data_IF_718209115117
#
_entry.id   IF_718209115117
#
_cell.length_a   1.000
_cell.length_b   1.000
_cell.length_c   1.000
_cell.angle_alpha   90.00
_cell.angle_beta   90.00
_cell.angle_gamma   90.00
#
_symmetry.space_group_name_H-M   'P 1'
#
loop_
_entity.id
_entity.type
_entity.pdbx_description
1 polymer ?
#
# COMPACT_ATOMS: atom_id res chain seq x y z
N UNK A 1 46.63 -21.04 -13.83
CA UNK A 1 44.89 -22.17 -14.73
C UNK A 1 44.95 -22.68 -13.07
N UNK A 2 43.85 -21.84 -12.73
CA UNK A 2 42.29 -22.81 -11.89
C UNK A 2 41.24 -22.19 -11.82
N UNK A 3 40.91 -23.11 -12.97
CA UNK A 3 39.49 -23.20 -13.42
C UNK A 3 38.37 -24.03 -12.07
N UNK A 4 38.10 -22.81 -11.54
CA UNK A 4 37.10 -23.38 -10.28
C UNK A 4 35.51 -23.70 -11.35
N UNK A 5 35.73 -24.86 -11.41
CA UNK A 5 34.32 -25.80 -11.78
C UNK A 5 33.16 -25.17 -10.90
N UNK A 6 32.19 -24.36 -11.12
CA UNK A 6 31.34 -23.81 -10.66
C UNK A 6 30.51 -24.65 -11.25
N UNK A 7 29.76 -26.11 -10.04
CA UNK A 7 28.68 -26.87 -10.27
C UNK A 7 27.54 -26.05 -10.14
N UNK A 8 26.74 -26.14 -10.93
CA UNK A 8 25.01 -25.93 -10.75
C UNK A 8 25.02 -26.07 -9.28
N UNK A 9 24.47 -25.66 -8.21
CA UNK A 9 24.06 -26.15 -6.98
C UNK A 9 23.06 -26.14 -7.01
N UNK A 10 22.38 -27.61 -7.36
CA UNK A 10 21.06 -28.72 -7.13
C UNK A 10 20.13 -27.30 -5.91
N UNK A 11 19.10 -26.59 -6.88
CA UNK A 11 18.58 -25.86 -5.87
C UNK A 11 16.95 -26.81 -5.62
N UNK A 12 16.91 -27.97 -5.13
CA UNK A 12 15.74 -28.65 -4.90
C UNK A 12 15.00 -27.62 -3.25
N UNK A 13 13.91 -26.44 -3.74
CA UNK A 13 12.16 -26.78 -3.80
C UNK A 13 12.56 -26.28 -2.13
N UNK A 14 13.39 -25.36 -1.13
CA UNK A 14 12.81 -24.68 -0.05
C UNK A 14 12.45 -23.70 0.34
N UNK A 15 12.85 -22.49 -1.05
CA UNK A 15 12.58 -21.38 -0.86
C UNK A 15 11.18 -20.56 -1.04
N UNK A 16 10.24 -21.58 -1.61
CA UNK A 16 9.26 -21.20 -2.55
C UNK A 16 7.80 -22.00 -1.64
N UNK A 17 7.84 -22.56 -0.10
CA UNK A 17 6.48 -23.32 0.48
C UNK A 17 5.97 -22.61 1.51
N UNK A 18 6.96 -21.38 1.72
CA UNK A 18 6.48 -20.86 2.75
C UNK A 18 6.16 -19.36 2.72
N UNK A 19 6.23 -18.26 1.82
CA UNK A 19 5.64 -17.32 1.29
C UNK A 19 4.53 -16.75 2.41
N UNK A 20 3.59 -17.51 2.69
CA UNK A 20 2.28 -16.94 3.31
C UNK A 20 2.45 -17.42 4.76
N UNK A 21 3.80 -17.67 5.22
CA UNK A 21 3.72 -17.77 6.41
C UNK A 21 4.08 -16.57 7.54
N UNK A 22 4.97 -15.95 6.54
CA UNK A 22 5.37 -14.55 6.89
C UNK A 22 3.93 -13.54 6.76
N UNK A 23 2.92 -13.89 5.63
CA UNK A 23 1.90 -13.28 5.79
C UNK A 23 0.74 -13.57 6.38
N UNK A 24 0.41 -14.74 6.98
CA UNK A 24 -0.10 -14.94 8.34
C UNK A 24 0.25 -14.21 9.25
N UNK A 25 1.43 -14.51 9.85
CA UNK A 25 1.73 -13.77 10.99
C UNK A 25 1.51 -12.51 11.38
N UNK A 26 2.02 -11.52 9.75
CA UNK A 26 1.99 -10.18 9.82
C UNK A 26 0.20 -9.90 10.25
N UNK A 27 -0.40 -10.25 9.55
CA UNK A 27 -1.90 -10.32 9.80
C UNK A 27 -2.87 -11.03 10.52
N UNK A 28 -2.47 -11.71 10.87
CA UNK A 28 -3.27 -12.51 12.08
C UNK A 28 -3.44 -11.85 13.52
N UNK A 29 -2.22 -11.14 14.11
CA UNK A 29 -2.15 -10.42 15.13
C UNK A 29 -2.50 -9.15 15.09
N UNK A 30 -2.71 -8.55 13.79
CA UNK A 30 -3.15 -6.83 13.61
C UNK A 30 -5.07 -7.45 13.21
N UNK A 31 -5.29 -8.74 12.98
CA UNK A 31 -6.63 -9.33 12.62
C UNK A 31 -7.15 -8.77 13.79
N UNK A 32 -6.83 -9.82 15.01
CA UNK A 32 -7.05 -9.49 16.42
C UNK A 32 -7.23 -8.09 16.94
N UNK A 33 -5.80 -7.64 16.62
CA UNK A 33 -6.08 -6.08 17.56
C UNK A 33 -7.09 -5.55 16.86
N UNK A 34 -7.22 -5.34 15.52
CA UNK A 34 -7.91 -4.67 14.09
C UNK A 34 -9.51 -5.04 14.83
N UNK A 35 -10.06 -6.41 15.27
CA UNK A 35 -11.34 -6.87 15.47
C UNK A 35 -11.70 -5.92 16.69
N UNK A 36 -10.71 -5.68 18.20
CA UNK A 36 -11.14 -5.40 19.39
C UNK A 36 -11.23 -3.80 18.65
N UNK A 37 -10.59 -2.98 18.33
CA UNK A 37 -10.43 -1.83 17.82
C UNK A 37 -11.98 -1.51 17.09
N UNK A 38 -12.34 -2.43 15.95
CA UNK A 38 -13.62 -2.31 15.33
C UNK A 38 -15.11 -2.79 16.77
N UNK A 39 -14.78 -3.34 17.29
CA UNK A 39 -15.74 -3.71 18.37
C UNK A 39 -16.01 -2.48 19.09
N UNK A 40 -14.91 -1.62 19.80
CA UNK A 40 -15.04 0.05 20.54
C UNK A 40 -15.71 0.93 19.80
N UNK A 41 -15.37 0.97 18.22
CA UNK A 41 -15.59 1.83 17.47
C UNK A 41 -17.26 1.47 17.06
N UNK A 42 -17.78 0.26 16.68
CA UNK A 42 -19.05 0.26 16.80
C UNK A 42 -19.89 0.61 17.96
N UNK A 43 -19.52 0.32 19.34
CA UNK A 43 -20.18 0.75 20.54
C UNK A 43 -19.64 1.73 20.84
N UNK A 44 -18.70 3.10 20.75
CA UNK A 44 -18.67 4.26 20.41
C UNK A 44 -19.95 4.77 19.71
N UNK A 45 -20.31 3.92 18.53
CA UNK A 45 -21.32 5.27 17.44
C UNK A 45 -22.88 5.07 18.41
N UNK A 46 -23.16 6.16 18.92
CA UNK A 46 -23.82 6.08 19.50
C UNK A 46 -25.68 5.91 18.33
N UNK A 47 -25.25 6.32 17.04
CA UNK A 47 -26.29 5.94 16.00
C UNK A 47 -26.53 4.59 16.09
N UNK A 48 -27.88 4.50 15.52
CA UNK A 48 -28.14 3.35 15.63
C UNK A 48 -27.70 3.07 13.81
N UNK A 49 -26.82 2.03 13.82
CA UNK A 49 -25.76 1.68 12.52
C UNK A 49 -26.39 0.39 12.20
N UNK A 50 -26.80 0.18 11.04
CA UNK A 50 -27.28 -1.75 10.52
C UNK A 50 -26.46 -2.30 10.92
N UNK A 51 -24.94 -2.19 10.98
CA UNK A 51 -23.66 -3.02 11.23
C UNK A 51 -24.07 -3.46 12.38
N UNK A 52 -23.78 -2.57 13.20
CA UNK A 52 -24.25 -2.91 14.98
C UNK A 52 -25.55 -3.95 15.23
N UNK A 53 -26.19 -3.52 15.41
CA UNK A 53 -27.55 -4.74 14.98
C UNK A 53 -27.34 -5.49 14.48
N UNK A 54 -26.86 -5.43 12.97
CA UNK A 54 -26.35 -7.15 12.33
C UNK A 54 -25.96 -8.08 13.81
N UNK A 55 -24.45 -7.43 14.22
CA UNK A 55 -23.75 -8.24 14.48
C UNK A 55 -24.07 -8.68 16.32
N UNK A 56 -25.00 -7.79 16.71
CA UNK A 56 -25.34 -8.11 18.26
C UNK A 56 -26.62 -9.21 17.80
N UNK A 57 -27.09 -9.09 17.08
CA UNK A 57 -28.12 -10.42 16.52
C UNK A 57 -27.34 -11.77 16.50
N UNK A 58 -26.52 -11.89 15.90
CA UNK A 58 -26.29 -13.46 15.68
C UNK A 58 -25.32 -13.71 16.61
N UNK A 59 -25.36 -15.49 17.13
CA UNK A 59 -24.55 -16.28 18.11
C UNK A 59 -22.87 -15.20 18.10
N UNK A 60 -22.31 -16.09 19.27
CA UNK A 60 -21.12 -15.69 19.63
C UNK A 60 -20.33 -16.31 18.07
N UNK A 61 -20.57 -17.14 17.83
CA UNK A 61 -19.25 -17.58 16.63
C UNK A 61 -19.21 -16.63 15.74
N UNK A 62 -20.46 -16.77 15.49
CA UNK A 62 -20.47 -15.81 14.20
C UNK A 62 -19.98 -14.46 14.37
N UNK A 63 -20.58 -13.90 15.64
CA UNK A 63 -20.10 -12.41 15.98
C UNK A 63 -18.61 -12.29 15.58
N UNK A 64 -18.07 -13.44 16.33
CA UNK A 64 -16.49 -13.26 16.73
C UNK A 64 -15.72 -13.68 14.92
N UNK A 65 -16.40 -14.34 14.28
CA UNK A 65 -15.88 -14.68 12.68
C UNK A 65 -16.13 -13.28 11.92
N UNK A 66 -17.53 -12.43 11.81
CA UNK A 66 -17.55 -11.13 11.85
C UNK A 66 -16.69 -10.17 12.07
N UNK A 67 -16.35 -9.91 13.32
CA UNK A 67 -14.98 -9.05 14.05
C UNK A 67 -14.21 -9.25 13.55
N UNK A 68 -13.49 -10.64 13.14
CA UNK A 68 -12.21 -10.98 13.09
C UNK A 68 -11.77 -10.17 11.38
N UNK A 69 -12.95 -10.36 10.13
CA UNK A 69 -12.75 -10.28 9.07
C UNK A 69 -13.10 -8.80 9.06
N UNK A 70 -13.34 -8.16 10.17
CA UNK A 70 -14.06 -6.65 10.61
C UNK A 70 -12.27 -6.22 10.43
N UNK A 71 -11.40 -7.00 11.54
CA UNK A 71 -10.58 -6.24 12.05
C UNK A 71 -9.43 -7.04 11.01
N UNK A 72 -9.35 -7.95 9.93
CA UNK A 72 -8.45 -7.74 8.89
C UNK A 72 -8.64 -6.73 8.14
N UNK A 73 -9.88 -6.50 7.35
CA UNK A 73 -10.43 -5.35 6.48
C UNK A 73 -9.46 -4.18 7.61
N UNK A 74 -9.71 -3.88 8.61
CA UNK A 74 -9.22 -2.28 9.23
C UNK A 74 -7.69 -2.87 9.48
N UNK A 75 -6.70 -3.82 9.31
CA UNK A 75 -5.57 -4.23 9.36
C UNK A 75 -4.75 -3.89 8.15
N UNK A 76 -5.74 -4.24 6.97
CA UNK A 76 -5.55 -3.66 5.47
C UNK A 76 -5.33 -2.28 5.55
N UNK A 77 -6.25 -1.55 5.83
CA UNK A 77 -6.69 -0.31 5.87
C UNK A 77 -5.73 0.37 6.57
N UNK A 78 -5.37 0.34 7.71
CA UNK A 78 -4.45 0.82 8.67
C UNK A 78 -3.14 0.97 7.74
N UNK A 79 -2.53 -0.40 7.50
CA UNK A 79 -1.19 -0.58 6.51
C UNK A 79 -0.59 0.32 5.73
N UNK A 80 -1.95 1.25 5.20
CA UNK A 80 -1.52 2.13 4.26
C UNK A 80 -0.34 2.78 4.28
N UNK A 81 -0.06 3.68 5.07
CA UNK A 81 1.50 4.34 5.47
C UNK A 81 2.61 3.29 5.08
N UNK A 82 2.36 2.29 5.56
CA UNK A 82 3.34 1.10 5.09
C UNK A 82 3.76 1.09 3.55
N UNK A 83 2.66 1.17 2.97
CA UNK A 83 2.84 1.00 1.68
C UNK A 83 3.83 2.00 0.73
N UNK A 84 3.48 3.37 1.44
CA UNK A 84 4.36 4.45 1.13
C UNK A 84 5.33 4.39 1.60
N UNK A 85 5.96 3.87 2.82
CA UNK A 85 7.29 3.38 3.27
C UNK A 85 7.93 2.54 2.45
N UNK A 86 7.10 1.70 2.08
CA UNK A 86 8.14 0.59 1.14
C UNK A 86 8.55 0.59 -0.40
N UNK A 87 7.78 1.51 -0.94
CA UNK A 87 8.20 2.66 -2.33
C UNK A 87 8.95 3.29 -1.92
N UNK A 88 9.16 3.83 -1.03
CA UNK A 88 10.11 5.16 -0.46
C UNK A 88 11.89 5.13 0.06
N UNK A 89 11.64 2.90 0.23
CA UNK A 89 12.80 3.04 0.91
C UNK A 89 14.27 2.93 0.07
N UNK A 90 13.99 3.53 -1.32
CA UNK A 90 15.31 3.43 -2.52
C UNK A 90 16.04 4.70 -1.68
N UNK A 91 15.47 5.48 -0.52
CA UNK A 91 16.03 7.05 -0.02
C UNK A 91 16.81 6.78 1.05
N UNK A 92 17.91 7.32 1.14
CA UNK A 92 18.55 7.30 2.42
C UNK A 92 17.70 8.66 3.60
N UNK A 93 17.55 7.84 4.58
CA UNK A 93 17.00 9.11 5.37
C UNK A 93 17.58 10.31 5.53
N UNK A 94 18.47 10.42 5.55
CA UNK A 94 19.71 11.87 5.98
C UNK A 94 18.83 12.74 3.94
N UNK A 95 18.61 12.10 2.97
CA UNK A 95 18.16 13.07 1.80
C UNK A 95 16.86 13.51 1.91
N UNK A 96 16.02 12.83 2.70
CA UNK A 96 14.61 13.69 2.97
C UNK A 96 14.62 14.88 3.88
N UNK A 97 15.32 15.04 4.98
CA UNK A 97 15.84 16.13 5.49
C UNK A 97 16.09 17.55 5.19
N UNK A 98 16.70 17.31 3.82
CA UNK A 98 17.36 18.22 3.24
C UNK A 98 16.62 19.18 1.54
N UNK A 99 15.45 17.86 1.21
CA UNK A 99 14.82 18.12 0.23
C UNK A 99 13.26 18.46 0.55
N UNK A 100 13.35 18.41 1.95
CA UNK A 100 11.44 19.35 2.62
C UNK A 100 10.75 20.00 1.73
N UNK A 101 9.99 19.80 0.85
CA UNK A 101 9.13 20.18 0.08
C UNK A 101 8.43 21.26 1.03
N UNK A 102 8.45 22.58 1.53
CA UNK A 102 8.23 23.69 2.73
C UNK A 102 6.56 23.76 2.30
N UNK A 103 6.71 24.12 0.38
CA UNK A 103 5.23 24.67 -0.21
C UNK A 103 4.06 23.93 0.40
N UNK A 104 4.93 22.64 -0.47
CA UNK A 104 3.70 21.27 -0.73
C UNK A 104 3.26 21.32 0.89
N UNK A 105 4.08 21.22 1.96
CA UNK A 105 3.79 20.80 3.72
C UNK A 105 2.63 22.16 3.74
N UNK A 106 2.80 23.17 3.78
CA UNK A 106 1.79 24.43 3.32
C UNK A 106 0.74 24.28 3.02
N UNK A 107 0.56 23.73 1.42
CA UNK A 107 -0.77 23.23 0.56
C UNK A 107 -1.81 22.37 1.52
N UNK A 108 -0.65 21.14 1.66
CA UNK A 108 -0.66 19.83 2.56
C UNK A 108 -1.73 20.48 4.04
N UNK A 109 -0.94 21.27 4.56
CA UNK A 109 -1.86 21.81 6.22
C UNK A 109 -3.25 22.53 6.02
N UNK A 110 -2.74 23.57 4.97
CA UNK A 110 -4.09 24.08 4.46
C UNK A 110 -5.17 23.72 3.93
N UNK A 111 -5.15 22.61 3.12
CA UNK A 111 -6.40 21.76 3.26
C UNK A 111 -6.52 20.79 3.47
N UNK A 112 -6.16 20.49 4.89
CA UNK A 112 -6.40 19.66 5.73
C UNK A 112 -7.31 20.53 6.45
N UNK A 113 -6.33 21.64 6.84
CA UNK A 113 -7.23 22.47 7.83
C UNK A 113 -8.91 23.23 7.29
N UNK A 114 -8.36 23.55 5.75
CA UNK A 114 -10.21 23.91 5.29
C UNK A 114 -11.12 23.10 4.98
N UNK A 115 -10.10 21.28 5.13
CA UNK A 115 -11.81 20.31 5.04
C UNK A 115 -12.03 20.56 6.54
N UNK A 116 -11.40 20.00 7.34
CA UNK A 116 -11.76 19.93 8.56
C UNK A 116 -12.90 21.53 9.25
N UNK A 117 -12.36 22.31 9.06
CA UNK A 117 -12.99 23.58 9.39
C UNK A 117 -14.30 23.37 8.63
N UNK A 118 -14.67 23.29 7.17
CA UNK A 118 -15.56 22.88 6.62
C UNK A 118 -16.66 21.96 7.08
N UNK A 119 -16.24 20.51 7.10
CA UNK A 119 -16.79 19.34 7.65
C UNK A 119 -17.19 20.29 9.30
N UNK A 120 -16.77 20.45 10.48
CA UNK A 120 -17.09 21.11 11.65
C UNK A 120 -18.25 22.21 11.22
N UNK A 121 -18.19 23.20 10.58
CA UNK A 121 -18.92 24.10 10.19
C UNK A 121 -20.29 23.61 9.79
N UNK A 122 -20.24 22.88 8.41
CA UNK A 122 -21.63 21.82 7.95
C UNK A 122 -22.18 21.16 9.28
N UNK A 123 -21.44 20.62 10.26
CA UNK A 123 -21.57 19.65 11.23
C UNK A 123 -22.91 20.68 12.10
N UNK A 124 -22.25 22.04 12.06
CA UNK A 124 -23.19 22.84 13.42
C UNK A 124 -21.98 22.97 14.65
N UNK A 125 -20.79 21.93 14.65
CA UNK A 125 -19.73 21.71 15.78
C UNK A 125 -19.25 23.32 16.26
N UNK A 126 -18.99 24.34 15.44
CA UNK A 126 -18.95 25.58 16.26
C UNK A 126 -20.23 26.17 17.09
N UNK A 127 -21.11 25.87 17.01
CA UNK A 127 -22.38 26.93 17.44
C UNK A 127 -22.81 25.67 18.75
N UNK A 128 -22.22 24.69 19.17
CA UNK A 128 -22.22 24.08 20.24
C UNK A 128 -21.14 24.43 21.49
N UNK A 129 -21.84 23.93 22.46
CA UNK A 129 -21.18 24.40 23.72
C UNK A 129 -20.29 23.24 24.10
N UNK A 130 -18.94 23.70 23.96
CA UNK A 130 -17.65 22.36 24.28
C UNK A 130 -16.81 22.70 25.52
N UNK A 131 -16.84 21.30 26.25
CA UNK A 131 -15.98 21.10 27.37
C UNK A 131 -14.73 21.22 26.88
N UNK A 132 -13.53 20.93 27.80
CA UNK A 132 -12.08 21.33 27.86
C UNK A 132 -11.81 19.85 26.95
N UNK A 133 -12.32 18.43 27.74
CA UNK A 133 -12.43 17.30 27.19
C UNK A 133 -12.29 17.26 25.75
N UNK A 134 -13.49 17.52 24.90
CA UNK A 134 -13.88 17.93 23.49
C UNK A 134 -12.73 18.30 22.64
N UNK A 135 -12.49 19.49 23.09
CA UNK A 135 -11.08 20.05 22.77
C UNK A 135 -9.64 18.97 22.75
N UNK A 136 -9.16 18.49 23.47
CA UNK A 136 -8.50 17.39 23.49
C UNK A 136 -8.69 16.16 22.96
N UNK A 137 -9.86 15.71 22.52
CA UNK A 137 -10.29 14.94 21.72
C UNK A 137 -10.08 15.32 19.98
N UNK A 138 -10.50 16.60 19.51
CA UNK A 138 -10.46 17.27 18.64
C UNK A 138 -8.83 17.64 18.40
N UNK A 139 -8.18 17.47 19.42
CA UNK A 139 -6.32 17.82 18.61
C UNK A 139 -5.79 16.21 19.01
N UNK A 140 -5.95 15.40 19.45
CA UNK A 140 -5.46 14.28 19.49
C UNK A 140 -5.83 13.41 18.30
N UNK A 141 -7.17 13.57 17.84
CA UNK A 141 -8.07 12.59 16.28
C UNK A 141 -7.31 13.68 15.11
N UNK A 142 -6.88 14.53 15.09
CA UNK A 142 -6.47 15.26 14.23
C UNK A 142 -4.97 15.13 14.09
N UNK A 143 -4.45 15.82 15.18
CA UNK A 143 -2.86 15.90 14.82
C UNK A 143 -2.20 14.79 14.68
N UNK A 144 -2.50 13.37 15.09
CA UNK A 144 -1.52 12.30 14.93
C UNK A 144 -2.06 11.98 13.41
N UNK A 145 -3.10 11.42 12.98
CA UNK A 145 -3.35 11.49 11.09
C UNK A 145 -2.65 12.37 10.43
N UNK A 146 -2.46 13.22 10.84
CA UNK A 146 -1.60 14.45 9.97
C UNK A 146 -0.65 14.33 9.94
N UNK A 147 0.11 14.22 10.99
CA UNK A 147 1.51 13.82 11.67
C UNK A 147 1.69 12.49 10.52
N UNK A 148 1.35 11.91 9.98
CA UNK A 148 1.51 10.59 9.67
C UNK A 148 1.32 10.50 8.11
N UNK A 149 0.14 11.62 7.66
CA UNK A 149 -0.24 12.00 6.44
C UNK A 149 0.91 13.06 5.89
N UNK A 150 1.62 14.25 6.65
CA UNK A 150 2.70 14.80 6.47
C UNK A 150 3.73 13.92 6.15
N UNK A 151 4.05 12.52 6.72
CA UNK A 151 5.45 12.05 6.62
C UNK A 151 5.50 11.37 5.17
N UNK A 152 3.72 10.37 5.15
CA UNK A 152 3.90 9.73 3.85
C UNK A 152 4.33 11.05 2.95
N UNK A 153 3.09 12.43 2.79
CA UNK A 153 3.68 13.04 1.53
C UNK A 153 4.88 13.86 1.46
N UNK A 154 6.25 13.37 2.29
CA UNK A 154 7.19 13.80 2.12
C UNK A 154 7.90 12.82 1.47
N UNK A 155 7.71 11.38 1.96
CA UNK A 155 8.59 10.71 1.63
C UNK A 155 8.42 9.74 0.10
N UNK A 156 6.83 10.13 -0.19
CA UNK A 156 6.65 9.39 -1.04
C UNK A 156 7.54 9.95 -2.65
N UNK A 157 7.74 9.08 -3.80
CA UNK A 157 8.50 9.28 -4.97
C UNK A 157 6.89 10.29 -6.09
N UNK A 158 7.49 11.60 -6.00
CA UNK A 158 6.57 12.47 -7.21
C UNK A 158 6.86 12.72 -8.40
N UNK A 159 8.48 13.03 -8.62
CA UNK A 159 8.88 13.25 -10.24
C UNK A 159 9.65 11.90 -10.52
N UNK A 160 9.83 12.27 -12.23
CA UNK A 160 10.64 11.01 -12.90
C UNK A 160 11.92 10.63 -12.28
N UNK A 161 12.81 11.65 -11.72
CA UNK A 161 13.77 11.36 -11.02
C UNK A 161 13.33 10.17 -10.45
N UNK A 162 12.79 10.96 -9.08
CA UNK A 162 12.34 9.58 -8.10
C UNK A 162 12.16 8.15 -8.57
N UNK A 163 11.40 8.37 -9.41
CA UNK A 163 10.79 7.07 -10.57
C UNK A 163 12.10 6.41 -10.88
N UNK A 164 12.87 6.83 -11.59
CA UNK A 164 13.99 6.22 -12.07
C UNK A 164 15.38 5.92 -11.04
N UNK A 165 15.72 6.45 -9.51
CA UNK A 165 16.26 5.98 -8.74
C UNK A 165 15.53 5.13 -8.28
N UNK A 166 14.09 4.86 -7.93
CA UNK A 166 13.39 3.87 -7.33
C UNK A 166 13.45 2.66 -8.45
N UNK A 167 12.86 2.79 -9.60
CA UNK A 167 13.93 1.48 -11.09
C UNK A 167 15.01 0.96 -10.66
N UNK A 168 16.24 1.75 -10.92
CA UNK A 168 17.47 1.48 -10.54
C UNK A 168 17.71 0.71 -9.54
N UNK A 169 17.29 1.07 -7.82
CA UNK A 169 17.12 0.26 -6.96
C UNK A 169 16.49 -1.27 -7.11
N UNK A 170 15.31 -1.28 -7.64
CA UNK A 170 14.80 -2.12 -7.34
C UNK A 170 15.01 -3.13 -8.49
N UNK A 171 15.59 -2.90 -9.81
CA UNK A 171 16.28 -3.76 -10.80
C UNK A 171 17.62 -4.15 -10.31
N UNK A 172 18.68 -3.44 -9.78
CA UNK A 172 19.48 -3.78 -8.90
C UNK A 172 19.44 -4.90 -8.05
N UNK A 173 18.73 -4.61 -7.08
CA UNK A 173 18.43 -5.70 -5.91
C UNK A 173 18.13 -6.65 -6.15
N UNK A 174 16.99 -6.97 -7.31
CA UNK A 174 16.41 -8.08 -8.06
C UNK A 174 17.88 -9.19 -9.06
N UNK A 175 18.26 -8.56 -9.39
CA UNK A 175 19.64 -9.05 -9.86
C UNK A 175 20.41 -9.50 -8.83
N UNK A 176 20.95 -8.92 -7.93
CA UNK A 176 21.51 -9.32 -6.77
C UNK A 176 20.52 -10.73 -6.24
N UNK A 177 19.58 -10.79 -5.75
CA UNK A 177 18.70 -11.82 -5.45
C UNK A 177 18.67 -12.61 -6.21
N UNK A 178 19.06 -12.97 -7.51
CA UNK A 178 19.19 -13.81 -8.36
C UNK A 178 20.32 -14.45 -8.44
N UNK A 179 21.42 -13.71 -8.07
CA UNK A 179 23.00 -13.81 -7.88
C UNK A 179 23.31 -14.47 -6.98
N UNK A 180 23.01 -13.97 -5.77
CA UNK A 180 23.52 -14.06 -4.23
C UNK A 180 22.54 -14.43 -3.17
N UNK A 181 22.65 -15.72 -3.29
CA UNK A 181 21.68 -16.60 -2.11
C UNK A 181 23.16 -16.95 -0.88
N UNK A 182 23.19 -15.60 0.23
CA UNK A 182 23.87 -15.94 1.28
C UNK A 182 23.00 -15.47 2.10
N UNK A 183 22.91 -16.11 3.71
CA UNK A 183 22.50 -16.35 4.84
C UNK A 183 22.33 -14.95 5.74
N UNK A 184 23.46 -13.68 4.94
CA UNK A 184 22.39 -12.38 5.33
C UNK A 184 21.32 -11.56 4.57
N UNK A 185 21.17 -11.98 3.27
CA UNK A 185 19.95 -11.54 2.99
C UNK A 185 18.28 -12.05 3.34
N UNK A 186 18.49 -13.69 3.45
CA UNK A 186 17.36 -14.13 4.61
C UNK A 186 17.27 -13.40 5.96
N UNK A 187 18.60 -13.59 6.59
CA UNK A 187 18.68 -12.79 7.37
C UNK A 187 17.54 -11.44 7.71
N UNK A 188 18.42 -10.48 7.13
CA UNK A 188 17.57 -9.17 6.81
C UNK A 188 16.60 -9.44 6.11
N UNK A 189 15.83 -9.82 5.38
CA UNK A 189 14.73 -10.28 4.86
C UNK A 189 13.81 -10.60 6.09
N UNK A 190 14.27 -11.30 7.39
CA UNK A 190 13.34 -11.41 8.07
C UNK A 190 13.22 -10.62 9.35
N UNK A 191 14.43 -9.86 9.58
CA UNK A 191 14.46 -8.54 10.00
C UNK A 191 13.54 -7.45 9.83
N UNK A 192 13.40 -7.54 8.47
CA UNK A 192 12.21 -6.38 7.97
C UNK A 192 10.86 -6.86 7.91
N UNK A 193 10.59 -8.41 7.84
CA UNK A 193 9.29 -8.58 7.75
C UNK A 193 8.74 -8.91 9.31
N UNK A 194 9.54 -9.09 10.05
CA UNK A 194 9.21 -8.55 11.37
C UNK A 194 9.25 -7.03 11.81
N UNK A 195 10.22 -6.24 11.63
CA UNK A 195 10.18 -4.93 11.49
C UNK A 195 8.75 -4.58 11.02
N UNK A 196 8.35 -5.01 9.86
CA UNK A 196 7.06 -4.54 9.01
C UNK A 196 5.68 -4.80 9.86
N UNK A 197 6.03 -6.25 10.48
CA UNK A 197 4.64 -6.79 11.40
C UNK A 197 4.14 -5.58 12.64
N UNK A 198 5.16 -5.11 13.17
CA UNK A 198 5.42 -4.38 14.50
C UNK A 198 5.01 -2.84 14.09
N UNK A 199 5.25 -2.92 12.89
CA UNK A 199 5.17 -1.29 12.12
C UNK A 199 3.70 -1.32 12.00
N UNK A 200 3.26 -2.34 11.60
CA UNK A 200 1.22 -2.15 10.67
C UNK A 200 0.73 -2.14 12.25
N UNK A 201 1.12 -3.17 13.54
CA UNK A 201 0.34 -2.92 14.37
C UNK A 201 0.05 -1.72 15.37
N UNK A 202 1.60 -1.08 15.14
CA UNK A 202 1.40 0.48 15.31
C UNK A 202 0.67 1.57 14.61
N UNK A 203 0.64 1.22 13.94
CA UNK A 203 -0.23 2.00 12.53
C UNK A 203 -1.77 1.64 13.26
N UNK A 204 -2.26 0.26 13.27
CA UNK A 204 -3.87 0.08 13.24
C UNK A 204 -3.80 0.85 14.82
N UNK A 205 -3.32 1.09 16.27
CA UNK A 205 -3.69 1.47 17.24
C UNK A 205 -3.39 3.03 17.26
N UNK A 206 -2.45 3.85 16.22
CA UNK A 206 -2.43 5.17 15.99
C UNK A 206 -4.27 5.60 14.92
N UNK A 207 -4.48 4.92 14.13
CA UNK A 207 -5.40 4.71 13.00
C UNK A 207 -6.42 5.15 14.32
N UNK A 208 -6.76 3.65 15.08
CA UNK A 208 -7.52 3.35 16.28
C UNK A 208 -8.26 4.78 17.14
N UNK A 209 -7.07 4.90 17.76
CA UNK A 209 -7.17 5.98 18.70
C UNK A 209 -8.01 7.39 17.58
N UNK A 210 -6.84 7.52 16.64
CA UNK A 210 -7.47 8.66 15.79
C UNK A 210 -8.94 8.42 15.87
N UNK A 211 -9.47 7.41 14.74
CA UNK A 211 -11.06 7.10 14.57
C UNK A 211 -11.98 7.65 15.68
N UNK A 212 -11.75 6.42 16.92
CA UNK A 212 -12.56 6.62 18.07
C UNK A 212 -12.37 8.32 19.33
N UNK A 213 -11.41 9.07 18.90
CA UNK A 213 -11.56 10.33 18.86
C UNK A 213 -12.18 11.19 18.14
N UNK A 214 -12.32 11.14 16.87
CA UNK A 214 -13.13 12.23 15.68
C UNK A 214 -14.44 11.51 16.04
N UNK A 215 -14.84 9.97 16.30
CA UNK A 215 -15.91 10.06 16.08
C UNK A 215 -17.01 10.16 17.62
N UNK A 216 -16.35 10.66 18.08
CA UNK A 216 -16.64 11.36 19.47
C UNK A 216 -16.50 13.35 19.54
N UNK A 217 -15.83 13.19 18.65
CA UNK A 217 -16.22 14.84 18.17
C UNK A 217 -17.29 14.72 17.36
N UNK A 218 -16.87 14.40 15.87
CA UNK A 218 -17.93 14.40 14.77
C UNK A 218 -17.90 13.14 13.78
N UNK A 219 -18.88 12.35 13.74
CA UNK A 219 -18.42 10.98 12.92
C UNK A 219 -18.01 11.74 11.34
N UNK A 220 -18.40 12.33 10.91
CA UNK A 220 -17.97 12.78 9.79
C UNK A 220 -16.19 12.69 9.88
N UNK A 221 -15.61 13.60 10.97
CA UNK A 221 -14.42 13.25 10.91
C UNK A 221 -14.01 12.25 10.88
N UNK A 222 -14.11 11.64 11.83
CA UNK A 222 -13.66 9.60 10.87
C UNK A 222 -13.53 9.65 9.50
N UNK A 223 -14.76 10.18 8.68
CA UNK A 223 -14.49 9.79 7.09
C UNK A 223 -13.18 10.25 7.02
N UNK A 224 -13.00 11.94 6.72
CA UNK A 224 -12.06 12.74 6.75
C UNK A 224 -10.66 12.19 7.52
N UNK A 225 -10.42 11.62 8.51
CA UNK A 225 -8.98 10.84 8.59
C UNK A 225 -8.90 9.01 8.10
N UNK A 226 -9.82 8.67 7.73
CA UNK A 226 -9.78 7.78 6.88
C UNK A 226 -9.60 8.08 5.21
N UNK A 227 -9.64 9.12 4.72
CA UNK A 227 -9.71 9.29 3.19
C UNK A 227 -7.65 9.99 3.34
N UNK A 228 -7.18 11.11 4.15
CA UNK A 228 -6.49 11.29 4.27
C UNK A 228 -4.95 10.16 4.89
N UNK A 229 -5.55 9.23 5.62
CA UNK A 229 -4.84 7.85 6.13
C UNK A 229 -4.49 7.10 4.67
N UNK A 230 -5.31 7.00 3.99
CA UNK A 230 -5.22 6.04 2.63
C UNK A 230 -4.49 6.94 1.54
N UNK A 231 -5.26 8.25 1.21
CA UNK A 231 -5.00 8.62 0.12
C UNK A 231 -3.39 8.59 -0.62
N UNK A 232 -2.40 8.87 0.33
CA UNK A 232 -1.26 8.78 -0.26
C UNK A 232 -0.80 7.56 -0.78
N UNK A 233 -1.04 6.51 0.23
CA UNK A 233 -1.24 4.77 0.16
C UNK A 233 -2.02 4.47 -1.75
N UNK A 234 -2.96 5.36 -1.65
CA UNK A 234 -3.26 5.02 -2.99
C UNK A 234 -2.95 6.09 -4.51
N UNK A 235 -1.81 6.69 -3.86
CA UNK A 235 -1.07 7.41 -5.16
C UNK A 235 -0.17 6.42 -5.52
N UNK A 236 0.62 5.92 -4.25
CA UNK A 236 1.65 4.97 -4.61
C UNK A 236 1.26 4.10 -5.96
N UNK A 237 -0.15 4.01 -6.37
CA UNK A 237 -0.82 3.14 -7.85
C UNK A 237 -0.07 3.73 -8.69
N UNK A 238 -0.05 5.36 -8.95
CA UNK A 238 0.47 6.10 -10.25
C UNK A 238 2.11 5.88 -10.17
N UNK A 239 2.85 5.53 -8.90
CA UNK A 239 4.37 5.15 -9.01
C UNK A 239 4.40 3.97 -9.59
N UNK A 240 3.92 2.59 -9.04
CA UNK A 240 3.91 1.49 -9.71
C UNK A 240 3.79 1.65 -10.73
N UNK A 241 2.36 2.40 -11.58
CA UNK A 241 2.15 2.20 -12.93
C UNK A 241 3.77 3.04 -14.06
N UNK A 242 4.01 3.69 -13.28
CA UNK A 242 5.34 5.03 -13.63
C UNK A 242 6.58 3.89 -13.78
N UNK A 243 6.39 3.00 -12.26
CA UNK A 243 7.80 2.30 -12.46
C UNK A 243 7.65 0.84 -13.95
N UNK A 244 6.43 0.42 -14.28
CA UNK A 244 5.90 -0.73 -15.18
C UNK A 244 6.60 0.09 -16.96
N UNK A 245 5.92 1.36 -16.51
CA UNK A 245 6.41 2.01 -18.04
C UNK A 245 7.68 2.56 -18.45
N UNK A 246 8.60 2.50 -17.36
CA UNK A 246 9.96 2.43 -17.15
C UNK A 246 10.52 1.47 -17.23
N UNK A 247 10.51 0.20 -16.60
CA UNK A 247 10.23 -1.46 -17.11
C UNK A 247 10.30 -1.54 -19.09
N UNK A 248 9.20 -1.85 -18.97
CA UNK A 248 9.21 -1.23 -20.68
C UNK A 248 10.22 -0.85 -21.74
N UNK A 249 10.37 0.57 -21.48
CA UNK A 249 11.20 1.62 -22.09
C UNK A 249 12.73 0.88 -21.97
N UNK A 250 13.32 0.20 -20.55
CA UNK A 250 14.41 -0.33 -20.60
C UNK A 250 14.65 -1.56 -21.21
N UNK A 251 13.80 -2.39 -20.90
CA UNK A 251 14.00 -3.56 -21.02
C UNK A 251 13.37 -4.13 -23.11
N UNK A 252 12.06 -3.24 -23.23
CA UNK A 252 11.65 -3.77 -24.32
C UNK A 252 12.39 -4.01 -25.63
N UNK A 253 13.85 -2.96 -25.70
CA UNK A 253 14.67 -3.59 -27.02
C UNK A 253 15.57 -4.66 -26.72
N UNK A 254 15.93 -5.14 -25.56
CA UNK A 254 16.58 -5.92 -25.12
C UNK A 254 15.66 -7.66 -25.79
N UNK A 255 14.51 -7.53 -25.13
CA UNK A 255 13.59 -8.38 -25.27
C UNK A 255 12.99 -8.64 -26.95
N UNK A 256 13.05 -7.77 -27.73
CA UNK A 256 12.55 -7.96 -28.85
C UNK A 256 14.15 -8.56 -29.50
N UNK A 257 15.56 -7.88 -29.58
CA UNK A 257 16.74 -8.64 -29.83
C UNK A 257 16.62 -9.95 -29.72
N UNK A 258 16.68 -10.51 -28.10
CA UNK A 258 16.50 -12.02 -27.70
C UNK A 258 15.62 -12.62 -28.41
N UNK A 259 14.35 -11.86 -28.84
CA UNK A 259 13.02 -13.25 -29.47
C UNK A 259 12.49 -12.19 -30.82
N UNK A 260 13.70 -12.06 -31.40
CA UNK A 260 13.71 -11.24 -32.86
C UNK A 260 13.07 -12.50 -33.55
N UNK A 261 13.30 -13.76 -33.26
CA UNK A 261 13.28 -15.04 -34.28
C UNK A 261 11.48 -15.34 -34.34
N UNK A 262 11.20 -14.93 -32.80
CA UNK A 262 9.80 -15.28 -32.48
C UNK A 262 8.99 -14.11 -33.27
N UNK A 263 9.47 -13.25 -33.05
CA UNK A 263 8.59 -12.05 -33.42
C UNK A 263 8.38 -12.36 -35.30
N UNK A 264 9.53 -12.77 -36.01
CA UNK A 264 9.48 -13.07 -37.64
C UNK A 264 8.63 -14.10 -37.96
N UNK A 265 8.65 -15.32 -37.17
CA UNK A 265 7.64 -16.18 -37.09
C UNK A 265 6.30 -16.11 -37.02
N UNK A 266 5.90 -15.20 -36.15
CA UNK A 266 4.52 -14.78 -35.96
C UNK A 266 4.37 -13.60 -37.42
N UNK A 267 5.26 -12.91 -37.42
CA UNK A 267 4.76 -12.19 -38.72
C UNK A 267 4.96 -12.99 -39.95
N UNK A 268 5.65 -13.95 -40.66
CA UNK A 268 5.20 -14.57 -41.53
C UNK A 268 3.65 -15.82 -41.60
N UNK A 269 3.64 -16.43 -39.94
CA UNK A 269 2.35 -17.05 -40.23
C UNK A 269 1.05 -15.93 -39.99
N UNK A 270 1.54 -14.75 -39.72
CA UNK A 270 0.48 -13.33 -40.23
C UNK A 270 0.06 -13.29 -41.50
N UNK A 271 1.64 -13.28 -42.19
CA UNK A 271 1.39 -12.73 -43.66
C UNK A 271 0.63 -14.29 -44.33
N UNK A 272 1.03 -15.52 -44.02
CA UNK A 272 0.35 -16.71 -45.10
C UNK A 272 -0.78 -16.56 -44.37
N UNK A 273 -1.46 -15.95 -43.58
CA UNK A 273 -3.11 -15.92 -43.10
C UNK A 273 -3.40 -15.34 -44.21
N UNK A 274 -3.25 -13.60 -44.10
CA UNK A 274 -3.49 -12.89 -45.20
C UNK A 274 -3.70 -13.56 -46.48
N UNK A 275 -2.66 -14.49 -46.61
CA UNK A 275 -2.56 -14.84 -48.23
C UNK A 275 -3.61 -15.84 -48.47
N UNK A 276 -3.56 -16.84 -47.55
CA UNK A 276 -4.89 -17.71 -47.38
C UNK A 276 -6.22 -17.04 -47.47
N UNK A 277 -6.40 -16.09 -46.57
CA UNK A 277 -7.83 -15.41 -47.02
C UNK A 277 -8.26 -14.53 -48.37
N UNK A 278 -7.10 -13.77 -49.00
CA UNK A 278 -7.00 -13.36 -50.16
C UNK A 278 -7.52 -14.23 -51.19
N UNK A 279 -6.42 -15.60 -51.02
CA UNK A 279 -6.86 -16.91 -52.56
C UNK A 279 -8.08 -17.08 -52.25
N UNK A 280 -8.54 -17.62 -50.76
CA UNK A 280 -9.62 -18.05 -51.04
C UNK A 280 -10.94 -16.78 -51.25
N UNK A 281 -10.85 -15.55 -51.29
CA UNK A 281 -11.85 -14.56 -51.78
C UNK A 281 -11.57 -14.96 -53.33
N UNK A 282 -10.63 -15.10 -53.77
CA UNK A 282 -10.41 -14.88 -55.05
C UNK A 282 -11.14 -16.28 -55.80
N UNK A 283 -11.58 -17.71 -54.94
CA UNK A 283 -12.07 -18.61 -55.50
C UNK A 283 -13.36 -18.76 -55.76
N UNK A 284 -13.91 -18.06 -54.77
CA UNK A 284 -15.17 -17.65 -53.86
C UNK A 284 -16.22 -16.68 -55.49
N UNK A 285 -15.26 -15.66 -55.92
CA UNK A 285 -15.44 -14.85 -57.12
C UNK A 285 -15.37 -15.66 -58.61
N UNK A 286 -15.56 -16.84 -58.78
CA UNK A 286 -15.50 -17.23 -60.26
C UNK A 286 -16.42 -18.28 -60.10
#
# INVERSE_FOLDING_TARGET
MASENLQPVNNNSSSAGNWWEGYIIRYALGSLVGAVICWKLINDIDKKIPVKDFIQTKDDITRYVVLLLMGLCYCYVASSPMLVLHVSRYRPLGSLYKNLPKLLILKALALWGCVISLLLWLSGYFYAEHDSSQWLYFFIGLIVPLLVYLVQIVIVPKNDDDVIELFRFYDELSFLRHYTFTDIMTSYRHIREHGNAYSVLILEILLGWSLVFSIKVEFYLAVAVLIAWILPGAFVWIVGTNIEKRYIKEHLPAAKKKHSYLILEKKRQSADRLDYFSFKKRKNLK
#
